data_IF_619634744000
#
_entry.id   IF_619634744000
#
_cell.length_a   1.000
_cell.length_b   1.000
_cell.length_c   1.000
_cell.angle_alpha   90.00
_cell.angle_beta   90.00
_cell.angle_gamma   90.00
#
_symmetry.space_group_name_H-M   'P 1'
#
loop_
_entity.id
_entity.type
_entity.pdbx_description
1 polymer ?
#
# COMPACT_ATOMS: atom_id res chain seq x y z
N UNK A 1 28.45 -6.99 -53.29
CA UNK A 1 28.43 -5.89 -51.91
C UNK A 1 27.09 -5.49 -51.52
N UNK A 2 26.05 -6.70 -51.31
CA UNK A 2 24.87 -6.70 -50.73
C UNK A 2 24.54 -6.89 -49.24
N UNK A 3 25.45 -7.57 -48.52
CA UNK A 3 25.49 -8.25 -47.37
C UNK A 3 25.49 -7.73 -46.39
N UNK A 4 26.11 -6.15 -46.31
CA UNK A 4 26.24 -5.62 -45.19
C UNK A 4 25.38 -4.99 -43.85
N UNK A 5 23.73 -4.53 -45.21
CA UNK A 5 22.54 -4.06 -44.59
C UNK A 5 21.74 -4.60 -43.81
N UNK A 6 21.78 -5.93 -44.23
CA UNK A 6 20.30 -6.86 -43.27
C UNK A 6 20.75 -6.92 -41.60
N UNK A 7 22.54 -6.93 -41.92
CA UNK A 7 22.27 -7.20 -40.30
C UNK A 7 22.41 -5.95 -38.95
N UNK A 8 22.69 -4.97 -39.73
CA UNK A 8 22.41 -3.48 -38.93
C UNK A 8 20.73 -3.25 -38.66
N UNK A 9 20.28 -3.77 -39.62
CA UNK A 9 18.84 -4.06 -38.98
C UNK A 9 17.98 -5.12 -38.11
N UNK A 10 18.50 -5.96 -38.01
CA UNK A 10 18.28 -6.73 -36.61
C UNK A 10 19.05 -6.52 -35.43
N UNK A 11 20.55 -5.68 -35.71
CA UNK A 11 20.93 -4.96 -34.32
C UNK A 11 20.14 -4.29 -33.54
N UNK A 12 19.13 -3.62 -34.85
CA UNK A 12 18.75 -2.21 -33.76
C UNK A 12 17.64 -2.60 -33.12
N UNK A 13 17.03 -3.87 -33.30
CA UNK A 13 15.51 -4.42 -32.87
C UNK A 13 15.94 -5.56 -31.84
N UNK A 14 17.39 -5.49 -31.63
CA UNK A 14 17.73 -6.41 -30.73
C UNK A 14 18.43 -4.85 -29.51
N UNK A 15 18.37 -3.50 -29.52
CA UNK A 15 18.21 -2.55 -29.03
C UNK A 15 17.47 -2.83 -27.42
N UNK A 16 17.79 -3.70 -26.65
CA UNK A 16 16.83 -3.73 -25.29
C UNK A 16 15.45 -3.18 -25.41
N UNK A 17 14.63 -3.87 -25.53
CA UNK A 17 13.31 -4.05 -25.14
C UNK A 17 12.85 -3.47 -23.40
N UNK A 18 14.07 -2.82 -22.38
CA UNK A 18 14.08 -2.44 -21.62
C UNK A 18 12.85 -1.25 -21.46
N UNK A 19 11.90 -1.45 -21.49
CA UNK A 19 10.91 -0.55 -20.75
C UNK A 19 11.53 0.53 -19.72
N UNK A 20 11.49 1.68 -19.56
CA UNK A 20 11.65 2.55 -18.19
C UNK A 20 10.67 2.02 -17.25
N UNK A 21 11.06 1.65 -16.32
CA UNK A 21 10.36 1.55 -15.28
C UNK A 21 9.59 2.84 -15.24
N UNK A 22 8.32 3.03 -15.00
CA UNK A 22 8.08 3.87 -14.57
C UNK A 22 7.23 4.14 -13.21
N UNK A 23 7.92 4.61 -11.87
CA UNK A 23 7.12 5.12 -11.00
C UNK A 23 5.82 5.62 -11.06
N UNK A 24 5.65 6.10 -11.02
CA UNK A 24 4.27 7.20 -11.05
C UNK A 24 4.04 7.23 -12.71
N UNK A 25 2.89 6.20 -12.54
CA UNK A 25 2.31 6.13 -14.01
C UNK A 25 1.49 7.45 -14.06
N UNK A 26 1.99 7.99 -15.66
CA UNK A 26 0.53 9.21 -15.67
C UNK A 26 -0.23 8.73 -15.69
N UNK A 27 -1.02 9.37 -14.60
CA UNK A 27 -2.84 9.50 -14.61
C UNK A 27 -3.46 10.74 -14.93
N UNK A 28 -2.69 11.61 -15.91
CA UNK A 28 -2.84 12.94 -15.92
C UNK A 28 -2.92 13.93 -14.53
N UNK A 29 -2.70 13.49 -13.26
CA UNK A 29 -2.93 14.14 -12.25
C UNK A 29 -1.93 15.22 -12.48
N UNK A 30 -0.55 15.56 -12.87
CA UNK A 30 0.46 16.36 -12.47
C UNK A 30 -0.12 17.59 -13.86
N UNK A 31 -0.83 17.35 -15.11
CA UNK A 31 -1.51 17.54 -15.57
C UNK A 31 -2.47 18.65 -14.86
N UNK A 32 -3.53 18.03 -14.05
CA UNK A 32 -4.84 18.37 -13.81
C UNK A 32 -4.55 19.52 -12.67
N UNK A 33 -3.29 19.06 -11.51
CA UNK A 33 -2.98 20.03 -10.97
C UNK A 33 -2.50 21.44 -11.02
N UNK A 34 -1.55 21.33 -12.66
CA UNK A 34 -1.05 22.75 -13.30
C UNK A 34 -2.34 23.70 -13.73
N UNK A 35 -3.67 23.46 -13.99
CA UNK A 35 -4.57 24.01 -13.86
C UNK A 35 -5.62 24.27 -12.51
N UNK A 36 -4.93 24.40 -11.33
CA UNK A 36 -5.62 24.37 -9.95
C UNK A 36 -3.88 25.45 -9.33
N UNK A 37 -4.57 25.82 -8.23
CA UNK A 37 -3.79 26.34 -7.48
C UNK A 37 -2.35 25.34 -6.88
N UNK A 38 -2.27 24.42 -7.16
CA UNK A 38 -1.49 23.47 -6.04
C UNK A 38 0.07 24.18 -6.77
N UNK A 39 1.49 24.29 -5.42
CA UNK A 39 2.26 24.62 -5.31
C UNK A 39 3.30 23.55 -4.92
N UNK A 40 4.04 23.23 -5.92
CA UNK A 40 5.40 22.20 -5.94
C UNK A 40 5.63 22.32 -4.55
N UNK A 41 6.16 21.02 -4.20
CA UNK A 41 6.73 21.07 -2.90
C UNK A 41 5.52 21.31 -1.29
N UNK A 42 4.80 21.26 -2.28
CA UNK A 42 3.05 21.10 -0.90
C UNK A 42 2.38 19.53 -0.95
N UNK A 43 1.62 19.68 -0.29
CA UNK A 43 0.82 18.00 -0.23
C UNK A 43 -0.59 19.04 -0.91
N UNK A 44 -0.64 18.13 -2.18
CA UNK A 44 -1.84 18.18 -2.94
C UNK A 44 -3.37 17.51 -2.33
N UNK A 45 -4.57 18.71 -2.03
CA UNK A 45 -5.68 18.28 -1.18
C UNK A 45 -6.05 16.84 -2.03
N UNK A 46 -6.62 16.36 -1.13
CA UNK A 46 -7.22 14.83 -1.02
C UNK A 46 -8.44 14.52 -2.03
N UNK A 47 -9.02 16.02 -2.19
CA UNK A 47 -10.09 15.87 -3.52
C UNK A 47 -9.69 15.65 -4.73
N UNK A 48 -8.52 16.17 -4.78
CA UNK A 48 -7.45 16.05 -6.45
C UNK A 48 -6.96 14.85 -6.81
N UNK A 49 -6.79 14.04 -5.55
CA UNK A 49 -6.11 12.18 -6.24
C UNK A 49 -7.42 11.65 -6.81
N UNK A 50 -6.79 10.97 -7.85
CA UNK A 50 -7.00 10.23 -8.71
C UNK A 50 -7.67 8.89 -9.23
N UNK A 51 -6.11 8.25 -8.74
CA UNK A 51 -5.41 7.06 -8.70
C UNK A 51 -4.62 7.22 -7.37
N UNK A 52 -4.80 5.64 -7.06
CA UNK A 52 -3.56 5.41 -5.85
C UNK A 52 -1.98 5.82 -6.72
N UNK A 53 -1.42 5.84 -8.07
CA UNK A 53 -0.25 5.94 -8.27
C UNK A 53 0.11 7.84 -7.53
N UNK A 54 -1.36 8.45 -7.64
CA UNK A 54 -1.25 9.71 -7.22
C UNK A 54 -0.31 10.62 -5.93
N UNK A 55 -1.05 9.37 -4.79
CA UNK A 55 -0.47 9.71 -3.62
C UNK A 55 1.61 9.40 -3.36
N UNK A 56 1.88 8.52 -4.54
CA UNK A 56 3.46 8.64 -4.29
C UNK A 56 3.98 9.71 -4.73
N UNK A 57 3.45 10.67 -5.75
CA UNK A 57 3.81 11.71 -6.14
C UNK A 57 3.63 12.78 -5.05
N UNK A 58 2.46 12.53 -4.36
CA UNK A 58 1.62 13.55 -3.31
C UNK A 58 3.09 13.00 -2.21
N UNK A 59 3.50 12.02 -2.22
CA UNK A 59 4.63 11.69 -0.53
C UNK A 59 6.15 12.36 -1.25
N UNK A 60 5.82 12.31 -2.64
CA UNK A 60 7.30 12.73 -3.28
C UNK A 60 7.32 13.97 -3.12
N UNK A 61 6.49 15.02 -2.96
CA UNK A 61 6.18 16.22 -2.55
C UNK A 61 6.51 16.82 -1.03
N UNK A 62 6.12 15.65 -0.72
CA UNK A 62 5.85 16.56 1.31
C UNK A 62 7.06 15.83 1.41
N UNK A 63 7.97 14.50 1.81
CA UNK A 63 8.72 13.95 2.07
C UNK A 63 10.19 14.45 2.15
N UNK A 64 10.97 14.53 2.84
CA UNK A 64 12.18 14.63 2.72
C UNK A 64 13.34 13.24 1.57
N UNK A 65 13.90 13.75 1.20
CA UNK A 65 14.49 12.45 0.23
C UNK A 65 15.02 10.94 1.04
N UNK A 66 15.10 11.47 1.89
CA UNK A 66 15.67 10.30 3.19
C UNK A 66 14.58 9.35 3.67
N UNK A 67 13.30 10.19 4.16
CA UNK A 67 11.79 9.25 4.56
C UNK A 67 11.18 8.64 2.70
N UNK A 68 11.53 9.44 1.87
CA UNK A 68 10.49 9.25 0.91
C UNK A 68 11.01 7.83 0.42
N UNK A 69 12.61 7.87 0.29
CA UNK A 69 13.83 6.53 -0.30
C UNK A 69 13.12 5.38 0.47
N UNK A 70 13.60 6.04 1.51
CA UNK A 70 12.64 4.52 3.01
C UNK A 70 11.44 3.66 2.43
N UNK A 71 10.74 4.38 1.97
CA UNK A 71 9.54 3.82 1.50
C UNK A 71 9.09 3.18 0.77
N UNK A 72 10.07 4.21 -0.86
CA UNK A 72 10.00 3.98 -1.89
C UNK A 72 10.83 2.56 -2.46
N UNK A 73 11.76 2.50 -1.61
CA UNK A 73 12.74 1.59 -2.17
C UNK A 73 12.61 0.34 -2.16
N UNK A 74 12.87 -0.47 -2.98
CA UNK A 74 13.10 -1.97 -3.08
C UNK A 74 14.55 -2.33 -2.94
N UNK A 75 14.84 -3.44 -2.65
CA UNK A 75 16.37 -4.11 -2.83
C UNK A 75 17.08 -4.23 -3.98
N UNK A 76 18.26 -4.12 -4.29
CA UNK A 76 19.26 -3.52 -5.16
C UNK A 76 18.75 -3.05 -6.68
N UNK A 77 18.82 -3.79 -7.77
CA UNK A 77 17.73 -3.47 -9.09
C UNK A 77 16.35 -3.24 -8.67
N UNK A 78 15.48 -3.50 -7.56
CA UNK A 78 14.09 -3.40 -7.65
C UNK A 78 13.43 -4.22 -8.89
N UNK A 79 14.26 -5.34 -9.24
CA UNK A 79 13.24 -6.30 -10.54
C UNK A 79 12.25 -6.81 -9.79
N UNK A 80 12.27 -7.45 -8.19
CA UNK A 80 10.84 -8.15 -7.47
C UNK A 80 10.20 -7.32 -7.48
N UNK A 81 10.16 -6.02 -6.97
CA UNK A 81 8.85 -5.19 -6.19
C UNK A 81 8.49 -4.65 -7.97
N UNK A 82 9.06 -4.18 -9.15
CA UNK A 82 8.70 -4.09 -10.52
C UNK A 82 8.12 -4.78 -11.10
N UNK A 83 8.68 -6.14 -10.91
CA UNK A 83 7.42 -7.73 -11.64
C UNK A 83 6.53 -7.83 -10.75
N UNK A 84 5.94 -7.57 -9.41
CA UNK A 84 4.85 -7.61 -8.67
C UNK A 84 3.95 -6.76 -9.35
N UNK A 85 4.22 -5.43 -9.70
CA UNK A 85 3.14 -4.59 -10.57
C UNK A 85 2.71 -5.22 -11.93
N UNK A 86 3.83 -5.34 -12.39
CA UNK A 86 4.21 -5.76 -14.30
C UNK A 86 3.42 -7.18 -13.92
N UNK A 87 3.09 -8.00 -13.42
CA UNK A 87 2.39 -9.12 -13.35
C UNK A 87 0.79 -9.14 -13.81
N UNK A 88 0.01 -8.10 -13.41
CA UNK A 88 -1.37 -7.86 -13.23
C UNK A 88 -1.84 -7.31 -14.90
N UNK A 89 -0.59 -6.55 -15.73
CA UNK A 89 -1.00 -6.46 -16.77
C UNK A 89 -0.77 -7.75 -17.88
N UNK A 90 -0.41 -8.94 -17.57
CA UNK A 90 -0.57 -10.04 -17.66
C UNK A 90 -1.70 -10.73 -17.86
N UNK A 91 -3.02 -10.33 -16.74
CA UNK A 91 -3.56 -11.06 -16.37
C UNK A 91 -4.97 -9.92 -16.89
N UNK A 92 -5.96 -10.41 -18.08
CA UNK A 92 -6.95 -10.00 -18.11
C UNK A 92 -8.26 -10.31 -17.63
N UNK A 93 -9.02 -9.43 -17.82
CA UNK A 93 -10.77 -9.82 -16.89
C UNK A 93 -11.28 -9.83 -18.06
N UNK A 94 -12.21 -11.14 -17.88
CA UNK A 94 -13.35 -11.95 -19.00
C UNK A 94 -14.32 -10.75 -18.08
N UNK A 95 -15.02 -9.74 -19.13
CA UNK A 95 -16.30 -8.94 -18.82
C UNK A 95 -17.17 -9.84 -18.74
N UNK A 96 -18.16 -9.84 -18.02
CA UNK A 96 -19.54 -10.79 -18.20
C UNK A 96 -20.67 -9.79 -18.96
N UNK A 97 -21.29 -9.32 -19.87
CA UNK A 97 -21.55 -9.34 -20.53
C UNK A 97 -23.34 -9.24 -19.42
N UNK A 98 -24.95 -8.38 -19.54
CA UNK A 98 -25.94 -8.28 -19.29
C UNK A 98 -26.37 -9.18 -17.93
N UNK A 99 -25.70 -8.72 -17.24
CA UNK A 99 -25.31 -9.46 -15.75
C UNK A 99 -26.02 -8.47 -14.72
N UNK A 100 -26.62 -8.11 -13.74
CA UNK A 100 -27.07 -7.06 -13.30
C UNK A 100 -25.78 -7.24 -11.95
N UNK A 101 -25.56 -5.86 -12.01
CA UNK A 101 -24.90 -5.10 -11.13
C UNK A 101 -25.27 -3.93 -10.18
N UNK A 102 -27.07 -3.64 -10.07
CA UNK A 102 -27.24 -2.82 -9.13
C UNK A 102 -26.85 -3.00 -7.69
N UNK A 103 -26.42 -4.28 -6.98
CA UNK A 103 -26.18 -4.71 -6.13
C UNK A 103 -24.53 -5.13 -5.48
N UNK A 104 -23.98 -4.35 -6.73
CA UNK A 104 -22.08 -4.64 -5.95
C UNK A 104 -22.02 -4.23 -4.98
N UNK A 105 -21.96 -3.40 -3.97
CA UNK A 105 -21.76 -2.79 -3.14
C UNK A 105 -22.12 -4.05 -2.27
N UNK A 106 -23.14 -4.90 -2.20
CA UNK A 106 -22.84 -6.04 -1.08
C UNK A 106 -22.38 -7.00 -1.47
N UNK A 107 -21.67 -6.94 -2.40
CA UNK A 107 -20.66 -8.14 -2.74
C UNK A 107 -19.24 -8.14 -2.35
N UNK A 108 -18.80 -6.84 -1.97
CA UNK A 108 -17.39 -6.83 -1.55
C UNK A 108 -16.95 -6.81 -0.24
N UNK A 109 -17.92 -7.22 0.75
CA UNK A 109 -17.88 -7.58 1.83
C UNK A 109 -17.05 -9.02 1.85
N UNK A 110 -16.12 -9.40 2.83
CA UNK A 110 -15.35 -10.86 2.73
C UNK A 110 -15.14 -10.66 4.61
N UNK A 111 -15.11 -12.16 4.80
CA UNK A 111 -14.59 -12.67 5.95
C UNK A 111 -13.42 -13.12 5.94
N UNK A 112 -12.96 -12.82 7.11
CA UNK A 112 -11.10 -13.44 7.16
C UNK A 112 -10.86 -14.07 8.72
N UNK A 113 -10.24 -15.13 8.95
CA UNK A 113 -10.21 -15.64 9.88
C UNK A 113 -11.58 -15.58 10.98
N UNK A 114 -12.84 -15.35 10.27
CA UNK A 114 -14.06 -15.75 11.65
C UNK A 114 -14.78 -13.83 11.68
N UNK A 115 -13.62 -12.89 11.04
CA UNK A 115 -13.99 -11.45 11.44
C UNK A 115 -14.73 -10.64 10.32
N UNK A 116 -15.61 -9.85 10.39
CA UNK A 116 -15.81 -9.43 8.87
C UNK A 116 -15.35 -8.04 8.34
N UNK A 117 -15.49 -7.81 7.33
CA UNK A 117 -14.50 -7.05 6.94
C UNK A 117 -15.79 -6.38 5.37
N UNK A 118 -15.70 -5.03 5.26
CA UNK A 118 -16.47 -4.24 4.15
C UNK A 118 -15.71 -4.34 3.10
N UNK A 119 -14.58 -4.64 3.08
CA UNK A 119 -13.68 -5.13 1.24
C UNK A 119 -12.74 -5.97 1.43
N UNK A 120 -12.38 -6.44 0.38
CA UNK A 120 -11.05 -7.74 0.31
C UNK A 120 -9.66 -6.96 0.07
N UNK A 121 -9.79 -6.16 1.04
CA UNK A 121 -8.00 -5.28 0.71
C UNK A 121 -7.90 -5.46 2.98
N UNK A 122 -6.65 -5.01 2.71
CA UNK A 122 -6.51 -4.68 4.21
C UNK A 122 -4.95 -3.92 4.23
N UNK A 123 -4.56 -2.89 4.92
CA UNK A 123 -3.50 -2.19 5.15
C UNK A 123 -2.67 -3.46 5.95
N UNK A 124 -1.40 -3.41 4.77
CA UNK A 124 -0.26 -4.17 5.90
C UNK A 124 0.37 -4.03 6.52
N UNK A 125 1.52 -4.58 7.37
CA UNK A 125 2.07 -4.22 7.82
C UNK A 125 3.37 -3.55 7.38
N UNK A 126 3.43 -1.85 7.80
CA UNK A 126 4.58 -1.38 7.58
C UNK A 126 5.22 -0.64 8.64
N UNK A 127 6.87 -0.48 8.69
CA UNK A 127 7.54 0.22 9.81
C UNK A 127 8.00 1.54 9.86
N UNK A 128 7.98 2.14 10.79
CA UNK A 128 7.87 3.35 11.36
C UNK A 128 7.07 4.71 10.43
N UNK A 129 6.08 4.83 10.66
CA UNK A 129 4.62 5.46 10.18
C UNK A 129 5.07 6.77 10.54
N UNK A 130 6.15 7.50 11.39
CA UNK A 130 6.50 8.76 11.75
C UNK A 130 6.97 9.39 10.15
N UNK A 131 7.81 8.55 9.52
CA UNK A 131 8.40 9.20 8.83
C UNK A 131 7.52 9.51 7.66
N UNK A 132 6.24 9.58 7.38
CA UNK A 132 5.26 10.04 6.90
C UNK A 132 3.99 10.65 7.49
N UNK A 133 4.00 11.08 8.95
CA UNK A 133 3.16 12.15 9.30
C UNK A 133 3.53 12.07 11.14
N UNK A 134 3.57 12.91 11.80
CA UNK A 134 3.64 12.25 13.20
C UNK A 134 2.53 11.45 13.97
N UNK A 135 1.35 11.36 13.48
CA UNK A 135 0.41 10.51 13.97
C UNK A 135 0.97 9.18 13.74
N UNK A 136 1.79 8.62 12.78
CA UNK A 136 1.85 7.34 11.90
C UNK A 136 1.18 6.53 12.40
N UNK A 137 1.34 5.69 13.04
CA UNK A 137 0.25 4.06 12.50
C UNK A 137 -1.40 4.58 13.52
N UNK A 138 -1.32 5.44 14.09
CA UNK A 138 -2.77 5.81 14.83
C UNK A 138 -3.68 6.53 13.33
N UNK A 139 -3.00 6.97 12.15
CA UNK A 139 -3.75 7.36 11.57
C UNK A 139 -4.22 5.94 10.55
N UNK A 140 -3.64 4.88 10.53
CA UNK A 140 -3.97 3.81 10.11
C UNK A 140 -4.46 3.14 10.42
N UNK A 141 -4.65 2.88 12.09
CA UNK A 141 -5.60 1.86 12.81
C UNK A 141 -6.78 2.44 12.65
N UNK A 142 -7.41 4.13 12.90
CA UNK A 142 -8.24 5.06 12.70
C UNK A 142 -8.95 5.01 11.38
N UNK A 143 -8.51 5.15 10.27
CA UNK A 143 -9.12 4.88 8.53
C UNK A 143 -9.15 3.76 8.49
N UNK A 144 -8.49 2.45 8.92
CA UNK A 144 -9.28 1.12 8.70
C UNK A 144 -10.52 0.76 10.05
N UNK A 145 -10.50 1.63 11.00
CA UNK A 145 -12.01 1.46 11.65
C UNK A 145 -13.02 2.01 11.06
N UNK A 146 -12.59 3.06 10.59
CA UNK A 146 -13.84 4.06 9.99
C UNK A 146 -14.53 3.30 8.87
N UNK A 147 -13.99 2.55 7.91
CA UNK A 147 -13.65 1.56 6.61
C UNK A 147 -14.14 0.52 7.07
N UNK A 148 -14.01 -0.28 7.77
CA UNK A 148 -14.20 -1.19 8.30
C UNK A 148 -13.34 -2.29 7.30
N UNK A 149 -12.23 -1.93 7.37
CA UNK A 149 -11.15 -2.67 7.03
C UNK A 149 -9.76 -3.59 7.49
N UNK A 150 -9.46 -4.96 7.33
CA UNK A 150 -8.29 -5.25 8.53
C UNK A 150 -7.04 -3.75 8.58
N UNK A 151 -6.59 -3.70 9.67
CA UNK A 151 -5.45 -2.98 9.53
C UNK A 151 -4.47 -4.21 10.29
N UNK A 152 -3.09 -4.70 10.15
CA UNK A 152 -1.85 -5.49 10.80
C UNK A 152 -0.86 -4.23 10.71
N UNK A 153 -1.06 -3.86 12.05
CA UNK A 153 0.16 -3.13 12.77
C UNK A 153 1.76 -3.88 12.44
N UNK A 154 2.59 -2.95 12.41
CA UNK A 154 4.18 -4.38 12.30
C UNK A 154 4.48 -4.02 14.18
N UNK A 155 5.45 -4.80 14.02
CA UNK A 155 6.29 -4.83 15.51
C UNK A 155 7.16 -3.84 15.13
N UNK A 156 7.79 -2.95 14.14
CA UNK A 156 8.68 -2.18 14.07
C UNK A 156 7.67 -1.27 13.45
N UNK A 157 6.43 -0.60 13.86
CA UNK A 157 5.67 0.60 14.57
C UNK A 157 6.39 1.37 15.13
N UNK A 158 6.53 2.96 14.69
CA UNK A 158 6.48 4.16 15.45
C UNK A 158 5.78 4.13 16.67
N UNK A 159 4.16 3.50 16.64
CA UNK A 159 3.48 3.76 17.87
C UNK A 159 3.42 2.86 18.71
N UNK A 160 3.04 2.44 19.67
CA UNK A 160 3.32 1.40 20.67
C UNK A 160 1.75 0.55 20.48
N UNK A 161 2.44 -0.75 20.50
CA UNK A 161 1.27 -1.76 20.46
C UNK A 161 -0.09 -1.14 21.53
N UNK A 162 -0.05 -0.29 22.44
CA UNK A 162 -1.02 -0.42 23.38
C UNK A 162 -1.55 1.32 22.88
N UNK A 163 -1.14 2.45 22.10
CA UNK A 163 -1.63 3.35 21.95
C UNK A 163 -2.08 3.05 20.47
N UNK A 164 -1.65 1.92 19.57
CA UNK A 164 -2.11 2.12 18.51
C UNK A 164 -3.73 1.35 18.97
N UNK A 165 -3.91 0.12 19.96
CA UNK A 165 -5.33 0.08 20.72
C UNK A 165 -6.24 0.37 21.03
N UNK A 166 -5.47 1.89 21.45
CA UNK A 166 -6.57 2.79 22.24
C UNK A 166 -7.03 3.72 21.00
N UNK A 167 -6.14 3.33 19.93
CA UNK A 167 -7.01 4.36 18.34
C UNK A 167 -7.99 3.66 17.88
N UNK A 168 -8.50 2.39 18.29
CA UNK A 168 -9.23 1.50 17.65
C UNK A 168 -10.62 1.95 17.75
N UNK A 169 -11.45 1.53 16.57
CA UNK A 169 -13.24 1.94 16.70
C UNK A 169 -13.58 0.80 17.43
N UNK A 170 -14.84 1.11 18.29
CA UNK A 170 -15.99 0.24 18.59
C UNK A 170 -17.17 0.28 17.80
N UNK A 171 -17.27 0.48 16.67
CA UNK A 171 -18.66 0.90 16.07
C UNK A 171 -18.65 0.10 14.64
N UNK A 172 -17.83 -0.93 14.98
CA UNK A 172 -17.34 -1.70 13.41
C UNK A 172 -18.53 -2.77 12.61
N UNK A 173 -18.04 -3.72 12.03
CA UNK A 173 -18.42 -4.42 11.50
C UNK A 173 -18.68 -5.23 12.50
N UNK A 174 -17.53 -5.94 13.48
CA UNK A 174 -17.03 -6.86 14.82
C UNK A 174 -17.64 -6.26 15.95
N UNK A 175 -18.28 -5.15 16.29
CA UNK A 175 -18.11 -4.54 17.30
C UNK A 175 -16.93 -3.88 17.48
N UNK A 176 -16.19 -4.04 18.43
CA UNK A 176 -14.53 -3.61 18.65
C UNK A 176 -14.06 -4.15 17.37
N UNK A 177 -13.29 -2.68 16.70
CA UNK A 177 -12.02 -3.25 15.62
C UNK A 177 -11.39 -4.41 16.12
N UNK A 178 -11.24 -5.20 14.78
CA UNK A 178 -10.29 -6.34 14.64
C UNK A 178 -8.93 -5.88 14.05
N UNK A 179 -8.06 -6.11 14.55
CA UNK A 179 -6.48 -6.11 14.07
C UNK A 179 -5.75 -7.75 14.35
N UNK A 180 -5.05 -7.52 13.67
CA UNK A 180 -3.96 -8.62 13.65
C UNK A 180 -2.48 -7.93 14.07
N UNK A 181 -1.55 -8.96 14.97
CA UNK A 181 -0.46 -7.86 15.04
C UNK A 181 1.08 -8.63 14.35
N UNK A 182 1.44 -7.94 13.53
CA UNK A 182 3.21 -8.79 12.86
C UNK A 182 3.52 -8.82 14.04
N UNK A 183 4.76 -10.00 14.17
CA UNK A 183 6.00 -10.36 15.11
C UNK A 183 7.07 -10.76 14.02
N UNK A 184 8.42 -10.30 14.46
CA UNK A 184 9.21 -10.30 14.00
C UNK A 184 9.99 -11.42 15.09
N UNK A 185 10.64 -12.33 15.08
CA UNK A 185 11.42 -13.43 15.60
C UNK A 185 12.77 -12.36 16.39
N UNK A 186 13.39 -12.66 17.37
CA UNK A 186 14.41 -12.50 17.83
C UNK A 186 15.47 -13.70 18.58
N UNK A 187 16.59 -13.26 18.39
CA UNK A 187 17.50 -14.34 19.31
C UNK A 187 17.41 -14.45 20.65
N UNK A 188 16.96 -13.40 20.92
CA UNK A 188 16.44 -13.29 22.64
C UNK A 188 14.95 -13.35 22.91
N UNK A 189 14.22 -14.91 22.90
CA UNK A 189 12.72 -15.05 22.59
C UNK A 189 11.80 -14.00 23.79
N UNK A 190 12.77 -13.74 24.65
CA UNK A 190 11.72 -13.09 25.60
C UNK A 190 11.14 -11.97 24.95
N UNK A 191 12.00 -11.26 24.33
CA UNK A 191 11.07 -10.19 23.28
C UNK A 191 9.60 -10.41 22.32
N UNK A 192 9.83 -11.47 21.44
CA UNK A 192 8.88 -11.73 20.90
C UNK A 192 7.73 -12.18 21.97
N UNK A 193 8.07 -13.37 22.80
CA UNK A 193 6.73 -13.48 23.82
C UNK A 193 6.32 -12.12 24.53
N UNK A 194 7.21 -10.99 24.86
CA UNK A 194 6.82 -10.07 25.63
C UNK A 194 5.62 -9.50 24.64
N UNK A 195 5.64 -9.15 23.33
CA UNK A 195 4.76 -8.65 22.28
C UNK A 195 3.48 -9.24 22.10
N UNK A 196 4.13 -10.59 21.70
CA UNK A 196 2.67 -11.47 21.90
C UNK A 196 1.67 -11.15 23.24
N UNK A 197 1.96 -11.45 24.05
CA UNK A 197 1.40 -11.44 25.18
C UNK A 197 0.81 -10.06 25.37
N UNK A 198 1.72 -8.85 25.21
CA UNK A 198 0.93 -7.48 24.60
C UNK A 198 -0.29 -7.39 23.73
N UNK A 199 0.36 -7.60 22.46
CA UNK A 199 -0.97 -7.70 21.36
C UNK A 199 -1.71 -8.75 22.01
N UNK A 200 -2.11 -9.85 22.61
CA UNK A 200 -3.43 -10.82 23.07
C UNK A 200 -4.32 -9.56 24.21
N UNK A 201 -3.52 -9.47 25.06
CA UNK A 201 -3.69 -7.84 26.22
C UNK A 201 -4.59 -6.89 25.50
N UNK A 202 -4.17 -6.34 24.30
CA UNK A 202 -4.74 -5.38 23.75
C UNK A 202 -5.65 -5.67 22.58
N UNK A 203 -5.99 -7.38 22.52
CA UNK A 203 -7.05 -7.74 21.98
C UNK A 203 -7.02 -7.65 20.46
N UNK A 204 -5.42 -7.85 20.52
CA UNK A 204 -5.30 -8.76 18.85
C UNK A 204 -5.60 -10.00 18.72
N UNK A 205 -6.33 -10.05 17.22
CA UNK A 205 -7.12 -11.41 17.24
C UNK A 205 -6.67 -12.63 16.23
N UNK A 206 -4.84 -12.37 15.25
CA UNK A 206 -4.27 -13.05 14.80
C UNK A 206 -2.82 -12.40 15.17
N UNK A 207 -1.91 -13.48 14.98
CA UNK A 207 -0.33 -12.96 14.79
C UNK A 207 -0.29 -13.29 13.50
N UNK A 208 0.91 -11.98 13.00
CA UNK A 208 1.39 -12.34 11.56
C UNK A 208 2.88 -12.67 11.46
#
# INVERSE_FOLDING_TARGET
>A
MRSLFVATQLLAAAAMAAEPWNNEVDTGFEIYLASTNFTEGTQPLLKDIRALPDFDFAARQKLDNQKYSFYRTGTAGEFSYRHKLDVWQKVQLRSKHLSDVTRLSETTATTILGYNFSAPVFIAPAARGIYGDEAAELNLVRAAGNENILYIPSMYASKSIEEIAAGKSNGTLNGPQVIFQQIYTNANLSVPWDNIRRAERTGAKAIV
#
